data_IF_572643934792
#
_entry.id   IF_572643934792
#
_cell.length_a   1.000
_cell.length_b   1.000
_cell.length_c   1.000
_cell.angle_alpha   90.00
_cell.angle_beta   90.00
_cell.angle_gamma   90.00
#
_symmetry.space_group_name_H-M   'P 1'
#
loop_
_entity.id
_entity.type
_entity.pdbx_description
1 polymer ?
#
# COMPACT_ATOMS: atom_id res chain seq x y z
N UNK A 1 -46.93 37.45 9.60
CA UNK A 1 -46.99 36.40 9.05
C UNK A 1 -46.06 35.97 7.94
N UNK A 2 -45.76 37.81 7.05
CA UNK A 2 -45.08 37.67 5.78
C UNK A 2 -43.50 37.66 6.54
N UNK A 3 -43.17 38.23 7.55
CA UNK A 3 -41.66 38.16 8.32
C UNK A 3 -40.98 36.34 8.33
N UNK A 4 -42.18 35.70 9.35
CA UNK A 4 -41.59 34.39 9.54
C UNK A 4 -41.84 33.65 7.94
N UNK A 5 -42.37 33.81 7.24
CA UNK A 5 -42.42 32.93 5.51
C UNK A 5 -40.63 33.54 5.26
N UNK A 6 -40.40 34.64 5.29
CA UNK A 6 -39.16 34.98 4.54
C UNK A 6 -37.90 34.15 5.36
N UNK A 7 -38.09 34.24 7.02
CA UNK A 7 -36.82 33.67 7.94
C UNK A 7 -37.53 32.08 7.36
N UNK A 8 -38.42 31.02 7.29
CA UNK A 8 -38.06 30.14 6.97
C UNK A 8 -37.83 30.03 5.52
N UNK A 9 -37.84 30.41 4.42
CA UNK A 9 -37.45 30.43 3.28
C UNK A 9 -36.14 30.43 3.08
N UNK A 10 -35.65 31.28 4.11
CA UNK A 10 -33.73 31.12 4.42
C UNK A 10 -33.48 30.23 5.22
N UNK A 11 -33.92 29.72 6.19
CA UNK A 11 -33.52 28.73 6.49
C UNK A 11 -33.46 27.08 5.81
N UNK A 12 -34.65 27.37 5.01
CA UNK A 12 -34.20 26.00 4.12
C UNK A 12 -33.62 26.02 2.92
N UNK A 13 -32.98 27.25 2.36
CA UNK A 13 -32.18 27.61 1.42
C UNK A 13 -30.57 27.48 2.50
N UNK A 14 -30.38 27.91 3.50
CA UNK A 14 -29.14 27.86 3.74
C UNK A 14 -28.80 25.95 4.39
N UNK A 15 -29.88 25.27 4.80
CA UNK A 15 -30.16 23.96 5.11
C UNK A 15 -29.53 23.05 3.60
N UNK A 16 -29.75 23.72 2.82
CA UNK A 16 -30.25 23.01 1.44
C UNK A 16 -28.28 23.32 1.40
N UNK A 17 -28.10 24.44 1.24
CA UNK A 17 -26.30 24.93 1.06
C UNK A 17 -25.75 24.38 1.74
N UNK A 18 -25.88 24.04 3.34
CA UNK A 18 -25.46 23.68 4.04
C UNK A 18 -24.95 21.85 3.62
N UNK A 19 -25.82 20.93 3.25
CA UNK A 19 -26.33 19.97 2.69
C UNK A 19 -25.39 19.30 1.88
N UNK A 20 -25.45 20.76 1.06
CA UNK A 20 -24.47 20.90 -0.80
C UNK A 20 -23.05 20.50 -0.42
N UNK A 21 -22.84 21.63 0.31
CA UNK A 21 -21.53 21.72 1.03
C UNK A 21 -20.63 20.48 1.69
N UNK A 22 -21.52 19.97 2.59
CA UNK A 22 -21.20 18.70 3.15
C UNK A 22 -20.76 17.69 2.35
N UNK A 23 -21.85 17.72 1.27
CA UNK A 23 -21.92 16.19 0.35
C UNK A 23 -20.19 16.87 -0.69
N UNK A 24 -20.08 18.00 -1.05
CA UNK A 24 -18.52 18.27 -1.59
C UNK A 24 -17.61 18.05 -1.05
N UNK A 25 -17.69 18.09 0.09
CA UNK A 25 -16.73 18.28 1.45
C UNK A 25 -16.16 16.68 1.36
N UNK A 26 -17.39 15.96 1.63
CA UNK A 26 -17.08 14.10 1.41
C UNK A 26 -16.72 13.95 0.14
N UNK A 27 -17.38 14.59 -0.91
CA UNK A 27 -16.44 13.85 -2.29
C UNK A 27 -15.31 14.43 -2.36
N UNK A 28 -14.47 15.58 -1.93
CA UNK A 28 -13.29 15.83 -2.22
C UNK A 28 -12.25 14.96 -0.92
N UNK A 29 -13.00 14.84 0.20
CA UNK A 29 -11.88 14.03 0.90
C UNK A 29 -11.90 12.66 0.61
N UNK A 30 -12.86 12.10 -0.46
CA UNK A 30 -13.10 10.76 -0.84
C UNK A 30 -11.64 10.62 -2.00
N UNK A 31 -12.12 11.64 -2.98
CA UNK A 31 -10.98 12.10 -3.94
C UNK A 31 -9.80 11.99 -3.19
N UNK A 32 -9.13 12.95 -2.21
CA UNK A 32 -7.84 12.60 -1.72
C UNK A 32 -7.41 11.75 -1.08
N UNK A 33 -8.14 10.94 -0.51
CA UNK A 33 -7.87 9.42 0.40
C UNK A 33 -7.58 8.93 -1.27
N UNK A 34 -8.25 8.70 -2.41
CA UNK A 34 -8.13 7.49 -3.60
C UNK A 34 -6.87 8.30 -3.96
N UNK A 35 -6.35 9.19 -4.12
CA UNK A 35 -5.03 9.65 -4.73
C UNK A 35 -4.07 9.33 -3.59
N UNK A 36 -4.31 9.94 -2.67
CA UNK A 36 -3.15 9.51 -1.65
C UNK A 36 -2.89 7.58 -1.50
N UNK A 37 -4.04 7.13 -1.47
CA UNK A 37 -4.36 5.51 -1.69
C UNK A 37 -2.89 5.17 -2.95
N UNK A 38 -2.93 5.46 -4.11
CA UNK A 38 -2.85 5.46 -5.47
C UNK A 38 -0.98 5.87 -5.00
N UNK A 39 -0.85 7.05 -4.29
CA UNK A 39 0.80 7.34 -3.86
C UNK A 39 1.72 6.40 -3.09
N UNK A 40 0.65 5.95 -1.82
CA UNK A 40 1.02 4.87 -1.14
C UNK A 40 1.86 3.66 -2.06
N UNK A 41 0.97 3.09 -2.79
CA UNK A 41 1.34 1.78 -3.72
C UNK A 41 2.49 2.32 -4.65
N UNK A 42 1.93 3.33 -5.03
CA UNK A 42 3.46 3.69 -5.83
C UNK A 42 4.95 3.90 -5.43
N UNK A 43 4.87 3.96 -3.99
CA UNK A 43 5.91 3.93 -3.41
C UNK A 43 6.28 2.29 -2.56
N UNK A 44 5.54 1.90 -2.36
CA UNK A 44 5.56 0.43 -1.74
C UNK A 44 5.91 -0.37 -2.94
N UNK A 45 5.76 -0.16 -4.09
CA UNK A 45 6.02 -0.76 -5.29
C UNK A 45 7.55 -0.89 -5.77
N UNK A 46 7.59 0.84 -5.67
CA UNK A 46 9.30 0.87 -6.28
C UNK A 46 9.63 0.97 -4.38
N UNK A 47 9.73 0.54 -3.61
CA UNK A 47 10.51 0.28 -2.48
C UNK A 47 10.55 -1.55 -2.75
N UNK A 48 9.58 -2.16 -2.85
CA UNK A 48 10.17 -3.54 -3.22
C UNK A 48 10.86 -4.02 -4.26
N UNK A 49 10.67 -2.99 -5.14
CA UNK A 49 11.69 -3.45 -6.10
C UNK A 49 12.82 -3.17 -5.80
N UNK A 50 13.08 -1.94 -5.34
CA UNK A 50 14.53 -1.55 -4.63
C UNK A 50 14.94 -3.12 -3.74
N UNK A 51 14.23 -3.84 -2.78
CA UNK A 51 14.21 -4.84 -1.80
C UNK A 51 15.04 -5.90 -2.58
N UNK A 52 14.07 -6.13 -3.47
CA UNK A 52 14.19 -7.20 -4.72
C UNK A 52 15.76 -7.12 -5.26
N UNK A 53 16.14 -6.31 -5.61
CA UNK A 53 17.35 -5.31 -6.40
C UNK A 53 18.37 -5.64 -5.95
N UNK A 54 18.65 -5.51 -4.05
CA UNK A 54 19.19 -5.10 -3.34
C UNK A 54 19.62 -6.74 -3.20
N UNK A 55 18.67 -8.25 -3.15
CA UNK A 55 18.92 -9.34 -2.60
C UNK A 55 19.22 -10.22 -3.97
N UNK A 56 18.87 -9.63 -5.38
CA UNK A 56 19.64 -10.41 -6.79
C UNK A 56 21.03 -9.75 -6.96
N UNK A 57 22.16 -10.64 -6.14
CA UNK A 57 23.03 -10.38 -6.32
C UNK A 57 24.02 -10.16 -7.49
N UNK A 58 23.97 -11.30 -8.22
CA UNK A 58 24.05 -11.46 -9.34
C UNK A 58 23.17 -11.00 -10.46
N UNK A 59 22.00 -10.26 -10.19
CA UNK A 59 21.68 -9.53 -11.23
C UNK A 59 20.87 -10.59 -12.20
N UNK A 60 20.43 -11.64 -12.14
CA UNK A 60 20.09 -12.93 -13.29
C UNK A 60 18.38 -12.51 -13.05
N UNK A 61 17.47 -11.71 -12.86
CA UNK A 61 16.62 -11.18 -12.21
C UNK A 61 15.60 -12.38 -11.62
N UNK A 62 16.31 -13.16 -10.79
CA UNK A 62 15.78 -14.10 -9.52
C UNK A 62 16.75 -14.07 -8.44
N UNK A 63 16.53 -14.49 -7.57
CA UNK A 63 17.00 -14.53 -6.04
C UNK A 63 17.13 -15.98 -5.72
N UNK A 64 18.21 -16.69 -5.28
CA UNK A 64 18.33 -18.34 -5.27
C UNK A 64 18.57 -18.53 -3.55
N UNK A 65 18.04 -19.23 -2.55
CA UNK A 65 18.41 -19.77 -1.71
C UNK A 65 19.46 -18.92 -1.00
N UNK A 66 20.81 -19.62 -1.47
CA UNK A 66 22.44 -18.37 -1.48
C UNK A 66 21.77 -16.76 -0.88
N UNK A 67 21.88 -16.30 -2.10
CA UNK A 67 21.34 -14.79 -2.00
C UNK A 67 20.13 -14.35 -0.97
N UNK A 68 19.06 -15.38 -1.00
CA UNK A 68 17.96 -14.94 0.14
C UNK A 68 18.87 -15.31 1.38
N UNK A 69 19.39 -16.19 1.61
CA UNK A 69 20.11 -16.00 3.26
C UNK A 69 21.00 -15.03 3.40
N UNK A 70 21.93 -14.71 2.60
CA UNK A 70 22.79 -13.37 2.42
C UNK A 70 21.94 -12.20 2.97
N UNK A 71 21.05 -11.82 2.38
CA UNK A 71 20.01 -10.97 2.59
C UNK A 71 19.44 -11.00 3.56
N UNK A 72 18.77 -12.22 3.99
CA UNK A 72 18.11 -12.08 5.09
C UNK A 72 19.54 -11.89 6.68
N UNK A 73 20.58 -12.65 6.51
CA UNK A 73 21.49 -12.44 7.73
C UNK A 73 21.88 -10.91 7.92
N UNK A 74 21.68 -10.41 6.62
CA UNK A 74 22.52 -8.74 6.85
C UNK A 74 21.09 -7.77 7.31
N UNK A 75 19.94 -8.40 6.73
CA UNK A 75 18.90 -7.35 7.30
C UNK A 75 18.62 -7.60 8.48
N UNK A 76 18.69 -9.20 9.52
CA UNK A 76 18.76 -9.65 10.34
C UNK A 76 19.78 -8.68 11.32
N UNK A 77 21.10 -8.42 10.78
CA UNK A 77 21.89 -7.87 11.44
C UNK A 77 21.57 -6.46 11.82
N UNK A 78 21.30 -6.10 10.81
CA UNK A 78 20.69 -4.54 11.09
C UNK A 78 19.62 -4.19 11.41
N UNK A 79 18.73 -4.94 11.75
CA UNK A 79 17.21 -4.98 12.65
C UNK A 79 17.38 -6.24 13.23
N UNK A 80 17.74 -6.18 14.42
CA UNK A 80 17.56 -7.33 16.00
C UNK A 80 16.54 -7.88 16.06
N UNK A 81 15.43 -6.26 16.15
CA UNK A 81 14.36 -6.79 16.46
C UNK A 81 13.46 -7.17 15.50
N UNK A 82 13.42 -7.08 14.03
CA UNK A 82 12.47 -7.51 12.97
C UNK A 82 13.22 -9.07 12.90
N UNK A 83 13.95 -9.92 13.25
CA UNK A 83 14.49 -11.11 12.74
C UNK A 83 13.53 -12.02 12.56
N UNK A 84 12.44 -12.22 13.55
CA UNK A 84 11.41 -13.17 13.81
C UNK A 84 10.50 -13.10 12.65
N UNK A 85 10.42 -11.81 11.80
CA UNK A 85 9.34 -11.26 10.85
C UNK A 85 9.37 -11.58 10.06
N UNK A 86 10.79 -12.19 9.73
CA UNK A 86 11.10 -12.47 8.26
C UNK A 86 10.90 -13.16 8.00
N UNK A 87 9.82 -13.35 6.30
CA UNK A 87 9.14 -14.67 5.79
C UNK A 87 10.40 -15.63 4.96
N UNK A 88 9.93 -16.90 4.72
CA UNK A 88 10.75 -17.79 4.77
C UNK A 88 10.78 -18.15 3.13
N UNK A 89 12.12 -18.49 2.70
CA UNK A 89 12.48 -18.55 1.09
C UNK A 89 10.78 -19.58 0.65
N UNK A 90 10.73 -20.37 1.18
CA UNK A 90 9.25 -21.44 0.68
C UNK A 90 8.12 -20.58 0.45
N UNK A 91 8.26 -19.24 1.27
CA UNK A 91 6.82 -18.56 1.38
C UNK A 91 6.72 -17.72 0.15
N UNK A 92 8.33 -17.39 -0.65
CA UNK A 92 7.83 -16.96 -1.79
C UNK A 92 8.41 -17.73 -3.17
N UNK A 93 8.59 -18.94 -2.69
CA UNK A 93 8.95 -19.77 -3.69
C UNK A 93 7.52 -21.00 -4.29
N UNK A 94 6.30 -20.77 -4.24
CA UNK A 94 5.19 -21.48 -4.69
C UNK A 94 5.33 -22.84 -5.22
N UNK A 95 6.56 -22.05 -6.57
CA UNK A 95 6.21 -23.58 -7.49
C UNK A 95 7.80 -24.29 -7.48
N UNK A 96 8.39 -23.85 -6.16
CA UNK A 96 9.49 -24.60 -5.37
C UNK A 96 10.90 -24.69 -6.63
N UNK A 97 10.81 -24.25 -7.59
CA UNK A 97 11.65 -24.48 -8.60
C UNK A 97 13.35 -23.90 -7.81
N UNK A 98 13.29 -23.16 -6.86
CA UNK A 98 14.37 -23.34 -5.98
C UNK A 98 15.03 -21.45 -6.11
N UNK A 99 13.96 -20.64 -7.02
CA UNK A 99 14.74 -19.41 -7.36
C UNK A 99 13.59 -18.77 -7.31
N UNK A 100 13.39 -17.33 -6.25
CA UNK A 100 12.44 -16.61 -6.45
C UNK A 100 12.26 -15.48 -7.56
N UNK A 101 11.36 -15.71 -8.53
CA UNK A 101 11.58 -14.34 -9.06
C UNK A 101 11.10 -13.57 -9.66
N UNK A 102 11.04 -12.38 -10.07
CA UNK A 102 10.23 -10.82 -8.94
C UNK A 102 8.65 -11.40 -9.38
N UNK A 103 7.70 -12.33 -10.65
CA UNK A 103 6.57 -12.07 -10.45
C UNK A 103 6.17 -12.76 -9.07
N UNK A 104 7.37 -13.51 -8.57
CA UNK A 104 6.45 -14.40 -7.94
C UNK A 104 6.88 -13.49 -6.07
N UNK A 105 7.56 -12.72 -5.65
CA UNK A 105 7.93 -11.81 -5.05
C UNK A 105 6.18 -10.78 -5.28
N UNK A 106 6.46 -10.25 -6.36
CA UNK A 106 5.41 -9.13 -6.25
C UNK A 106 3.74 -10.27 -6.23
N UNK A 107 3.58 -11.56 -6.30
CA UNK A 107 2.22 -12.64 -5.94
C UNK A 107 2.40 -12.52 -4.22
N UNK A 108 3.64 -12.77 -3.27
CA UNK A 108 3.45 -13.07 -2.57
C UNK A 108 3.01 -11.57 -1.49
N UNK A 109 3.99 -10.28 -2.11
CA UNK A 109 2.94 -9.40 -1.33
C UNK A 109 1.67 -8.83 -2.34
N UNK A 110 1.34 -9.03 -3.32
CA UNK A 110 0.02 -8.90 -3.63
C UNK A 110 -1.10 -10.00 -2.75
N UNK A 111 -0.82 -10.95 -2.56
CA UNK A 111 -1.39 -11.67 -1.54
C UNK A 111 -1.70 -11.45 0.30
N UNK A 112 -0.66 -10.46 0.35
CA UNK A 112 -0.28 -10.02 1.80
C UNK A 112 -1.27 -9.00 1.83
N UNK A 113 -1.12 -7.76 1.09
CA UNK A 113 -1.91 -7.06 1.39
C UNK A 113 -3.39 -6.67 0.54
N UNK A 114 -3.87 -7.97 -0.01
CA UNK A 114 -5.41 -8.31 -0.34
C UNK A 114 -6.03 -8.88 0.85
N UNK A 115 -5.40 -8.78 2.41
CA UNK A 115 -5.99 -9.05 2.93
C UNK A 115 -7.16 -8.58 4.13
#
# INVERSE_FOLDING_TARGET
KRAVSKVTKKYKKDQKDFYVQCYTDIMNLQQQNAEMQQYIDQITMEQRDGEFDIADINRDNKVSRAEFNMYKNEYQKKNPEMANQFPRFEDFDPDSDGLISKAEYDAYYRRLTAR
#
